data_IF_261687258697
#
_entry.id   IF_261687258697
#
_cell.length_a   1.000
_cell.length_b   1.000
_cell.length_c   1.000
_cell.angle_alpha   90.00
_cell.angle_beta   90.00
_cell.angle_gamma   90.00
#
_symmetry.space_group_name_H-M   'P 1'
#
loop_
_entity.id
_entity.type
_entity.pdbx_description
1 polymer ?
#
# COMPACT_ATOMS: atom_id res chain seq x y z
N UNK A 1 -12.96 14.31 -4.83
CA UNK A 1 -12.68 13.14 -4.43
C UNK A 1 -12.13 12.37 -5.33
N UNK A 2 -10.73 11.91 -4.32
CA UNK A 2 -10.04 11.28 -5.16
C UNK A 2 -10.12 9.72 -5.50
N UNK A 3 -10.11 9.06 -6.58
CA UNK A 3 -10.43 7.76 -6.93
C UNK A 3 -9.01 7.02 -7.44
N UNK A 4 -8.57 6.11 -6.78
CA UNK A 4 -7.65 5.35 -6.72
C UNK A 4 -7.97 3.96 -7.58
N UNK A 5 -7.28 3.36 -8.62
CA UNK A 5 -7.25 1.97 -8.86
C UNK A 5 -6.53 1.38 -8.13
N UNK A 6 -7.09 0.00 -8.04
CA UNK A 6 -5.77 -1.53 -7.66
C UNK A 6 -5.63 -2.10 -8.78
N UNK A 7 -4.50 -2.20 -9.27
CA UNK A 7 -4.02 -3.52 -10.10
C UNK A 7 -4.47 -4.79 -9.46
N UNK A 8 -5.52 -5.92 -10.51
CA UNK A 8 -5.70 -6.90 -10.30
C UNK A 8 -4.68 -7.46 -9.68
N UNK A 9 -3.07 -7.88 -10.15
CA UNK A 9 -1.96 -8.28 -9.41
C UNK A 9 -1.74 -8.04 -7.89
N UNK A 10 -2.09 -6.88 -7.53
CA UNK A 10 -2.03 -6.47 -6.08
C UNK A 10 -3.44 -7.17 -5.27
N UNK A 11 -4.58 -7.07 -5.69
CA UNK A 11 -5.66 -7.62 -5.05
C UNK A 11 -5.34 -8.93 -4.91
N UNK A 12 -4.87 -9.81 -6.47
CA UNK A 12 -4.36 -10.95 -5.72
C UNK A 12 -3.35 -11.69 -4.78
N UNK A 13 -2.29 -10.63 -4.86
CA UNK A 13 -1.07 -10.89 -3.44
C UNK A 13 -1.83 -10.43 -2.64
N UNK A 14 -3.10 -10.04 -2.45
CA UNK A 14 -3.41 -9.43 -0.81
C UNK A 14 -4.73 -10.74 -0.16
N UNK A 15 -5.10 -10.70 -0.91
CA UNK A 15 -6.05 -12.05 -1.12
C UNK A 15 -5.65 -13.12 -0.71
N UNK A 16 -4.22 -13.86 -1.67
CA UNK A 16 -3.52 -14.62 -1.01
C UNK A 16 -2.67 -14.79 0.11
N UNK A 17 -2.68 -14.00 0.76
CA UNK A 17 -1.74 -13.52 2.11
C UNK A 17 -2.56 -13.45 2.92
N UNK A 18 -3.82 -13.15 2.69
CA UNK A 18 -5.05 -13.07 3.69
C UNK A 18 -4.52 -12.04 4.91
N UNK A 19 -3.73 -10.74 4.72
CA UNK A 19 -3.32 -9.52 5.65
C UNK A 19 -3.98 -8.26 5.08
N UNK A 20 -3.62 -7.35 5.76
CA UNK A 20 -4.17 -5.93 5.66
C UNK A 20 -2.69 -5.16 4.79
N UNK A 21 -2.83 -4.69 4.18
CA UNK A 21 -1.36 -3.99 4.02
C UNK A 21 -1.89 -2.59 3.71
N UNK A 22 -0.52 -1.94 3.74
CA UNK A 22 -0.46 0.03 3.46
C UNK A 22 0.49 0.40 2.30
N UNK A 23 -0.28 1.18 1.71
CA UNK A 23 0.64 1.97 0.84
C UNK A 23 1.15 3.19 1.30
N UNK A 24 2.65 2.91 1.90
CA UNK A 24 3.37 3.41 2.30
C UNK A 24 4.28 4.80 1.69
N UNK A 25 5.37 5.78 2.42
CA UNK A 25 6.25 5.79 1.52
C UNK A 25 7.82 5.72 2.21
N UNK A 26 8.18 5.26 0.64
CA UNK A 26 10.19 5.02 1.10
C UNK A 26 10.67 6.16 0.43
N UNK A 27 11.71 5.81 0.25
CA UNK A 27 13.24 6.77 -0.27
C UNK A 27 12.53 6.48 -1.90
N UNK A 28 12.36 5.23 -2.32
CA UNK A 28 12.28 5.06 -3.98
C UNK A 28 10.72 5.19 -4.32
N UNK A 29 9.47 5.97 -3.32
CA UNK A 29 8.41 6.38 -3.51
C UNK A 29 7.53 5.58 -2.69
N UNK A 30 5.88 5.05 -3.79
CA UNK A 30 4.95 4.58 -2.41
C UNK A 30 5.57 2.91 -2.86
N UNK A 31 5.29 2.39 -1.67
CA UNK A 31 5.84 0.90 -1.43
C UNK A 31 4.31 0.49 -0.69
N UNK A 32 4.34 -0.79 -0.79
CA UNK A 32 3.37 -1.69 -0.55
C UNK A 32 3.68 -2.67 0.70
N UNK A 33 3.51 -2.00 1.90
CA UNK A 33 3.87 -2.98 3.28
C UNK A 33 2.69 -3.77 3.96
N UNK A 34 3.13 -4.81 4.85
CA UNK A 34 1.77 -5.42 5.88
C UNK A 34 1.75 -4.15 6.59
N UNK A 35 0.42 -3.68 7.55
CA UNK A 35 0.23 -3.06 8.34
C UNK A 35 1.07 -3.06 9.34
N UNK A 36 1.65 -4.65 10.07
CA UNK A 36 2.40 -4.84 11.30
C UNK A 36 3.90 -3.92 10.70
N UNK A 37 4.43 -3.63 9.94
CA UNK A 37 5.70 -2.93 9.59
C UNK A 37 4.84 -1.38 9.34
N UNK A 38 4.15 -1.21 8.90
CA UNK A 38 3.41 0.41 9.15
C UNK A 38 2.47 0.20 9.26
N UNK A 39 1.71 0.74 10.58
CA UNK A 39 0.43 0.62 10.73
C UNK A 39 -0.19 1.82 10.23
N UNK A 40 -1.49 1.53 9.97
CA UNK A 40 -2.09 2.30 9.24
C UNK A 40 -2.93 3.88 9.97
N UNK A 41 -3.02 4.48 9.66
CA UNK A 41 -3.40 5.59 10.40
C UNK A 41 -4.83 6.40 10.04
N UNK A 42 -5.48 7.04 10.97
CA UNK A 42 -7.15 7.67 10.72
C UNK A 42 -7.04 8.60 9.75
N UNK A 43 -5.99 8.81 8.89
CA UNK A 43 -6.03 9.45 7.63
C UNK A 43 -5.88 8.67 6.47
N UNK A 44 -5.86 7.46 6.41
CA UNK A 44 -5.35 6.64 5.43
C UNK A 44 -6.91 6.69 4.69
N UNK A 45 -6.36 6.28 3.08
CA UNK A 45 -7.79 5.92 2.42
C UNK A 45 -7.65 4.43 2.51
N UNK A 46 -9.12 4.05 2.87
CA UNK A 46 -9.33 2.69 2.99
C UNK A 46 -10.11 1.92 1.64
N UNK A 47 -9.36 0.76 0.98
CA UNK A 47 -9.51 0.10 -0.23
C UNK A 47 -9.86 -1.20 0.32
N UNK A 48 -11.39 -1.73 0.17
CA UNK A 48 -11.66 -3.34 0.46
C UNK A 48 -11.09 -3.83 -0.80
N UNK A 49 -10.51 -5.27 -0.19
CA UNK A 49 -9.99 -6.21 -1.03
C UNK A 49 -10.46 -7.63 -0.12
N UNK A 50 -11.55 -8.49 -0.33
CA UNK A 50 -12.35 -9.40 0.09
C UNK A 50 -12.44 -9.05 1.63
N UNK A 51 -11.78 -9.85 1.92
CA UNK A 51 -11.96 -9.60 3.81
C UNK A 51 -11.35 -8.49 4.47
N UNK A 52 -9.84 -7.99 3.25
CA UNK A 52 -8.77 -7.49 4.00
C UNK A 52 -9.27 -6.17 3.52
N UNK A 53 -8.12 -5.18 3.92
CA UNK A 53 -8.00 -3.94 3.31
C UNK A 53 -6.66 -3.47 3.31
N UNK A 54 -6.78 -2.37 2.11
CA UNK A 54 -5.73 -1.92 1.22
C UNK A 54 -5.38 -0.31 1.78
N UNK A 55 -4.37 -0.13 2.63
CA UNK A 55 -4.72 1.43 2.97
C UNK A 55 -3.91 2.38 2.43
N UNK A 56 -3.98 2.80 2.05
CA UNK A 56 -3.67 4.50 1.40
C UNK A 56 -2.79 5.25 1.92
N UNK A 57 -1.40 5.57 2.39
CA UNK A 57 -1.34 7.20 3.04
C UNK A 57 -1.76 8.22 2.56
N UNK A 58 -2.37 8.86 3.14
CA UNK A 58 -2.81 10.30 2.35
C UNK A 58 -2.00 11.30 1.54
N UNK A 59 -0.53 10.43 2.08
CA UNK A 59 0.90 11.94 1.71
C UNK A 59 0.72 11.06 0.13
N UNK A 60 0.26 9.55 -0.08
CA UNK A 60 1.29 9.15 -1.58
C UNK A 60 0.06 8.87 -2.03
N UNK A 61 -1.78 9.17 -1.86
CA UNK A 61 -3.00 9.10 -2.11
C UNK A 61 -3.00 10.21 -2.88
N UNK A 62 -2.11 11.15 -3.18
CA UNK A 62 -2.09 13.01 -3.56
C UNK A 62 -1.23 12.80 -4.98
N UNK A 63 -0.49 11.73 -4.95
CA UNK A 63 0.56 11.64 -6.09
C UNK A 63 0.04 10.25 -6.90
N UNK A 64 -0.22 9.36 -6.57
CA UNK A 64 -0.69 8.19 -7.31
C UNK A 64 -2.66 8.18 -7.50
N UNK A 65 -2.66 7.28 -8.92
CA UNK A 65 -3.78 7.04 -9.20
C UNK A 65 -4.36 5.64 -8.98
N UNK A 66 -2.96 4.75 -9.06
CA UNK A 66 -3.13 3.75 -9.17
C UNK A 66 -1.67 3.09 -8.71
N UNK A 67 -2.42 1.82 -7.62
CA UNK A 67 -1.60 0.82 -6.99
C UNK A 67 -1.08 -0.43 -8.09
N UNK A 68 0.32 -0.38 -8.17
CA UNK A 68 0.43 -1.23 -9.34
C UNK A 68 1.29 -2.37 -8.34
N UNK A 69 1.65 -3.39 -9.07
CA UNK A 69 2.55 -4.76 -8.62
C UNK A 69 3.95 -4.24 -8.56
N UNK A 70 4.81 -3.32 -8.81
CA UNK A 70 5.93 -2.83 -8.55
C UNK A 70 6.36 -2.15 -7.57
N UNK A 71 4.96 -1.81 -6.50
CA UNK A 71 4.91 -1.31 -5.34
C UNK A 71 5.61 -2.42 -3.94
N UNK A 72 5.32 -3.42 -4.47
CA UNK A 72 5.86 -4.78 -3.64
C UNK A 72 6.91 -5.31 -3.66
N UNK A 73 7.86 -4.31 -4.21
CA UNK A 73 9.36 -4.69 -3.71
C UNK A 73 9.49 -4.21 -2.38
N UNK A 74 10.06 -5.74 -1.63
CA UNK A 74 10.75 -5.54 -0.19
C UNK A 74 11.44 -4.86 -0.32
N UNK A 75 12.59 -4.82 -1.11
CA UNK A 75 14.50 -4.35 -1.36
C UNK A 75 14.10 -2.83 -1.20
N UNK A 76 12.88 -2.15 -1.29
CA UNK A 76 12.99 -1.22 -0.90
C UNK A 76 12.65 -0.31 0.40
N UNK A 77 12.34 -1.69 1.13
CA UNK A 77 12.38 -1.37 2.60
C UNK A 77 13.74 -1.14 3.17
N UNK A 78 14.38 -2.43 2.51
CA UNK A 78 15.36 -2.28 3.04
C UNK A 78 16.76 -1.56 3.00
N UNK A 79 16.48 -1.17 1.88
CA UNK A 79 17.69 -0.21 1.34
C UNK A 79 17.46 0.97 1.91
N UNK A 80 16.17 1.47 2.51
CA UNK A 80 15.60 2.95 2.84
C UNK A 80 15.10 2.50 4.58
N UNK A 81 16.56 3.11 5.35
CA UNK A 81 15.79 3.42 6.76
C UNK A 81 14.47 3.99 7.06
N UNK A 82 13.76 4.05 6.53
CA UNK A 82 12.62 4.52 7.08
C UNK A 82 12.01 4.77 8.17
N UNK A 83 11.50 6.24 8.07
CA UNK A 83 10.50 6.70 8.91
C UNK A 83 9.58 5.53 9.39
#
# INVERSE_FOLDING_TARGET
MQRITVDQEVIDFILHNKRDYRVSTSCSGPVIVPTTVKPPKDTDLKVKVGQNTLYISRVQARYIDRVTPDMLDETRLESCSLF
#
